data_IF_871086496613
#
_entry.id   IF_871086496613
#
_cell.length_a   1.000
_cell.length_b   1.000
_cell.length_c   1.000
_cell.angle_alpha   90.00
_cell.angle_beta   90.00
_cell.angle_gamma   90.00
#
_symmetry.space_group_name_H-M   'P 1'
#
loop_
_entity.id
_entity.type
_entity.pdbx_description
1 polymer ?
#
# COMPACT_ATOMS: atom_id res chain seq x y z
N UNK A 1 11.43 15.44 -7.07
CA UNK A 1 11.16 13.84 -5.94
C UNK A 1 10.31 14.78 -4.51
N UNK A 2 9.70 13.37 -4.29
CA UNK A 2 8.69 14.25 -3.14
C UNK A 2 9.08 12.72 -1.84
N UNK A 3 8.97 11.58 -2.44
CA UNK A 3 9.23 10.24 -1.94
C UNK A 3 10.64 10.60 -0.17
N UNK A 4 11.40 10.77 -0.98
CA UNK A 4 12.54 11.07 -0.20
C UNK A 4 13.12 12.92 0.80
N UNK A 5 12.17 13.70 -0.17
CA UNK A 5 12.30 15.17 0.28
C UNK A 5 12.22 15.64 1.76
N UNK A 6 13.07 15.12 2.35
CA UNK A 6 12.85 16.15 4.32
C UNK A 6 12.21 16.70 4.55
N UNK A 7 11.75 18.19 3.70
CA UNK A 7 10.28 19.18 3.71
C UNK A 7 8.99 18.62 3.53
N UNK A 8 9.34 17.65 2.62
CA UNK A 8 7.57 16.92 2.19
C UNK A 8 7.71 16.16 3.31
N UNK A 9 8.46 15.04 3.80
CA UNK A 9 8.46 14.36 4.74
C UNK A 9 8.17 14.85 6.05
N UNK A 10 8.40 15.74 6.45
CA UNK A 10 8.34 16.33 8.14
C UNK A 10 6.87 16.47 7.49
N UNK A 11 6.58 17.21 6.90
CA UNK A 11 4.81 17.49 6.66
C UNK A 11 3.91 16.64 6.59
N UNK A 12 4.33 15.63 6.12
CA UNK A 12 3.16 14.20 6.30
C UNK A 12 3.24 13.29 7.17
N UNK A 13 4.21 13.17 7.75
CA UNK A 13 5.19 12.12 8.72
C UNK A 13 5.63 12.38 10.26
N UNK A 14 5.64 13.73 10.48
CA UNK A 14 5.83 14.72 11.61
C UNK A 14 6.94 13.93 12.40
N UNK A 15 7.40 13.28 13.24
CA UNK A 15 8.48 13.15 14.21
C UNK A 15 8.92 11.71 13.31
N UNK A 16 7.83 10.94 12.94
CA UNK A 16 8.33 9.60 12.44
C UNK A 16 9.65 9.57 11.26
N UNK A 17 10.46 8.50 11.39
CA UNK A 17 11.90 8.68 10.64
C UNK A 17 11.19 7.41 10.12
N UNK A 18 11.08 7.48 8.25
CA UNK A 18 11.49 6.64 7.73
C UNK A 18 12.27 5.16 7.51
N UNK A 19 12.26 3.89 7.16
CA UNK A 19 13.64 3.24 7.26
C UNK A 19 13.98 3.16 6.27
N UNK A 20 15.53 2.76 6.28
CA UNK A 20 16.58 2.94 5.23
C UNK A 20 16.60 2.30 4.94
N UNK A 21 16.42 0.64 4.70
CA UNK A 21 15.96 -0.13 3.27
C UNK A 21 15.12 0.38 2.25
N UNK A 22 14.55 1.59 2.67
CA UNK A 22 13.55 2.30 1.44
C UNK A 22 14.57 2.84 0.80
N UNK A 23 15.71 3.11 1.00
CA UNK A 23 16.93 4.19 0.37
C UNK A 23 16.82 4.00 -0.94
N UNK A 24 16.95 2.57 -1.12
CA UNK A 24 17.32 2.16 -2.68
C UNK A 24 16.35 2.30 -3.67
N UNK A 25 15.27 3.01 -3.25
CA UNK A 25 13.79 3.06 -3.92
C UNK A 25 14.06 4.69 -4.29
N UNK A 26 15.26 5.15 -3.78
CA UNK A 26 15.41 6.92 -4.64
C UNK A 26 15.84 6.93 -5.42
N UNK A 27 16.80 6.14 -6.01
CA UNK A 27 17.15 5.76 -7.84
C UNK A 27 16.01 5.41 -8.72
N UNK A 28 14.88 4.73 -8.37
CA UNK A 28 13.76 4.15 -9.08
C UNK A 28 13.01 5.70 -8.96
N UNK A 29 12.25 6.31 -7.91
CA UNK A 29 11.54 7.58 -8.12
C UNK A 29 12.39 8.93 -8.97
N UNK A 30 13.69 8.39 -9.32
CA UNK A 30 14.00 9.63 -9.97
C UNK A 30 14.55 8.90 -11.68
N UNK A 31 14.50 7.59 -11.59
CA UNK A 31 14.01 7.24 -12.74
C UNK A 31 12.70 7.32 -13.47
N UNK A 32 11.72 7.04 -12.59
CA UNK A 32 10.09 7.26 -13.26
C UNK A 32 10.29 8.58 -12.92
N UNK A 33 10.34 9.41 -12.07
CA UNK A 33 10.16 11.46 -12.83
C UNK A 33 10.53 11.27 -13.99
N UNK A 34 11.94 11.05 -14.46
CA UNK A 34 12.93 11.11 -15.26
C UNK A 34 11.64 11.01 -16.65
N UNK A 35 11.54 9.67 -16.63
CA UNK A 35 10.69 8.79 -17.78
C UNK A 35 8.82 9.35 -17.83
N UNK A 36 8.25 9.87 -16.72
CA UNK A 36 7.27 10.37 -17.01
C UNK A 36 7.23 11.59 -17.70
N UNK A 37 8.05 12.94 -17.26
CA UNK A 37 8.70 13.65 -18.01
C UNK A 37 9.00 13.78 -19.30
N UNK A 38 9.74 12.76 -19.27
CA UNK A 38 10.15 12.30 -21.12
C UNK A 38 8.81 12.13 -21.90
N UNK A 39 7.55 11.68 -21.02
CA UNK A 39 6.47 11.18 -21.68
C UNK A 39 5.79 12.44 -21.73
N UNK A 40 6.03 13.27 -21.61
CA UNK A 40 4.82 14.52 -21.08
C UNK A 40 4.05 14.40 -20.21
N UNK A 41 4.13 13.39 -19.33
CA UNK A 41 2.89 13.27 -17.81
C UNK A 41 3.72 14.42 -16.48
N UNK A 42 3.03 14.72 -16.10
CA UNK A 42 3.11 15.22 -14.13
C UNK A 42 3.34 14.17 -13.25
N UNK A 43 4.00 14.27 -12.22
CA UNK A 43 4.26 12.82 -10.89
C UNK A 43 3.62 13.51 -10.34
N UNK A 44 2.76 12.43 -9.24
CA UNK A 44 2.18 12.69 -7.71
C UNK A 44 2.57 12.16 -6.79
N UNK A 45 3.49 12.16 -5.81
CA UNK A 45 3.64 11.20 -4.51
C UNK A 45 2.19 11.41 -3.99
N UNK A 46 2.01 10.02 -3.25
CA UNK A 46 0.58 10.02 -2.43
C UNK A 46 -0.53 10.32 -2.54
N UNK A 47 -1.03 10.37 -3.54
CA UNK A 47 -1.80 10.97 -3.95
C UNK A 47 -2.88 10.05 -4.80
N UNK A 48 -4.03 10.19 -4.42
CA UNK A 48 -5.11 9.31 -5.32
C UNK A 48 -6.58 10.98 -6.01
N UNK A 49 -6.29 10.39 -6.97
CA UNK A 49 -7.70 11.10 -7.59
C UNK A 49 -7.92 10.35 -9.22
N UNK A 50 -9.25 10.97 -9.52
CA UNK A 50 -9.33 10.27 -10.63
C UNK A 50 -9.31 11.54 -11.89
N UNK A 51 -8.41 10.77 -12.92
CA UNK A 51 -8.09 11.51 -14.30
C UNK A 51 -9.19 10.82 -15.38
N UNK A 52 -9.21 11.67 -16.81
CA UNK A 52 -10.00 10.75 -17.72
C UNK A 52 -8.55 10.00 -18.35
N UNK A 53 -9.12 8.63 -19.58
CA UNK A 53 -8.40 8.02 -19.52
C UNK A 53 -7.21 8.41 -20.35
N UNK A 54 -7.17 9.69 -21.22
CA UNK A 54 -5.67 10.55 -21.51
C UNK A 54 -5.08 11.09 -20.53
N UNK A 55 -4.92 10.86 -19.53
CA UNK A 55 -4.52 10.83 -17.88
C UNK A 55 -3.18 11.64 -18.37
N UNK A 56 -2.75 13.11 -17.57
CA UNK A 56 -2.07 13.65 -17.33
C UNK A 56 -1.00 12.96 -16.14
N UNK A 57 -1.40 12.08 -14.91
CA UNK A 57 -0.10 12.11 -13.98
C UNK A 57 -0.17 11.02 -13.74
N UNK A 58 1.27 10.69 -13.40
CA UNK A 58 1.60 9.28 -12.39
C UNK A 58 1.72 9.42 -11.48
N UNK A 59 0.29 8.68 -10.62
CA UNK A 59 0.84 8.55 -9.22
C UNK A 59 1.95 7.58 -8.74
N UNK A 60 2.47 7.96 -7.75
CA UNK A 60 3.36 7.02 -7.18
C UNK A 60 3.48 6.97 -5.40
N UNK A 61 3.86 5.98 -4.68
CA UNK A 61 4.26 5.72 -3.45
C UNK A 61 5.34 4.61 -3.24
N UNK A 62 5.76 4.24 -1.82
CA UNK A 62 6.24 3.00 -1.36
C UNK A 62 4.77 2.11 -1.30
N UNK A 63 5.27 0.61 -1.47
CA UNK A 63 4.25 -0.14 -0.66
C UNK A 63 4.79 -1.82 -0.84
N UNK A 64 4.92 -2.11 0.58
CA UNK A 64 5.41 -3.30 0.29
C UNK A 64 7.07 -3.35 0.47
N UNK A 65 7.88 -2.26 1.00
CA UNK A 65 9.18 -2.13 0.91
C UNK A 65 9.39 -1.75 -1.06
N UNK A 66 8.78 -1.53 -1.72
CA UNK A 66 9.01 -1.59 -3.09
C UNK A 66 8.23 -0.54 -3.41
N UNK A 67 8.50 0.03 -4.63
CA UNK A 67 8.27 1.62 -5.55
C UNK A 67 6.86 1.09 -6.42
N UNK A 68 5.78 1.73 -6.06
CA UNK A 68 4.73 1.52 -7.14
C UNK A 68 4.32 2.51 -8.13
N UNK A 69 3.96 2.57 -9.18
CA UNK A 69 3.13 3.71 -9.76
C UNK A 69 2.30 2.97 -10.58
N UNK A 70 1.17 4.06 -10.66
CA UNK A 70 -0.07 4.03 -11.32
C UNK A 70 -0.26 5.10 -11.83
N UNK A 71 -1.30 4.79 -13.16
CA UNK A 71 -2.14 6.34 -13.55
C UNK A 71 -2.98 6.92 -12.44
N UNK A 72 -3.53 7.88 -12.88
CA UNK A 72 -4.65 8.37 -11.45
C UNK A 72 -5.83 8.04 -12.05
N UNK A 73 -5.87 7.57 -13.32
CA UNK A 73 -7.47 6.56 -13.83
C UNK A 73 -7.51 5.68 -12.71
N UNK A 74 -9.12 5.04 -11.88
CA UNK A 74 -9.19 4.35 -11.78
C UNK A 74 -8.89 2.65 -12.77
N UNK A 75 -9.79 2.92 -13.79
CA UNK A 75 -9.62 1.92 -14.78
C UNK A 75 -8.48 1.25 -15.58
N UNK A 76 -7.61 1.92 -15.82
CA UNK A 76 -5.79 1.63 -16.06
C UNK A 76 -5.44 1.41 -15.05
N UNK A 77 -5.40 2.05 -13.55
CA UNK A 77 -4.36 1.35 -12.18
C UNK A 77 -5.37 -0.03 -11.95
N UNK A 78 -6.62 -0.36 -12.21
CA UNK A 78 -7.32 -1.75 -11.69
C UNK A 78 -6.62 -2.52 -13.00
N UNK A 79 -6.92 -2.16 -14.25
CA UNK A 79 -6.44 -3.21 -15.42
C UNK A 79 -5.16 -3.60 -15.64
N UNK A 80 -4.33 -2.71 -14.74
CA UNK A 80 -2.86 -3.08 -14.96
C UNK A 80 -2.33 -4.01 -14.00
N UNK A 81 -2.95 -4.63 -13.28
CA UNK A 81 -2.74 -5.32 -11.96
C UNK A 81 -3.35 -6.64 -12.98
N UNK A 82 -4.61 -7.03 -13.68
CA UNK A 82 -5.14 -7.63 -13.94
C UNK A 82 -4.40 -8.16 -15.42
N UNK A 83 -3.75 -7.47 -16.12
CA UNK A 83 -2.75 -7.61 -17.51
C UNK A 83 -1.62 -8.00 -16.65
N UNK A 84 -1.16 -7.68 -15.70
CA UNK A 84 -0.08 -8.59 -15.26
C UNK A 84 0.02 -10.24 -14.73
N UNK A 85 -1.52 -10.14 -14.12
CA UNK A 85 -1.44 -11.35 -13.79
C UNK A 85 -1.59 -12.56 -15.13
N UNK A 86 -2.70 -12.18 -15.84
CA UNK A 86 -2.63 -12.70 -17.77
C UNK A 86 -1.16 -12.30 -18.32
N UNK A 87 -0.38 -11.55 -17.63
CA UNK A 87 1.17 -12.15 -18.68
C UNK A 87 1.72 -13.45 -18.51
N UNK A 88 2.04 -13.73 -19.67
CA UNK A 88 2.42 -15.21 -20.17
C UNK A 88 4.13 -15.70 -20.37
N UNK A 89 4.43 -14.19 -20.93
CA UNK A 89 5.89 -14.32 -21.33
C UNK A 89 6.83 -13.27 -20.50
N UNK A 90 6.45 -13.88 -19.23
CA UNK A 90 7.45 -13.59 -18.04
C UNK A 90 8.38 -14.53 -17.18
N UNK A 91 9.74 -13.97 -16.89
CA UNK A 91 10.14 -14.75 -15.41
C UNK A 91 9.41 -14.24 -14.31
N UNK A 92 9.00 -15.29 -13.76
CA UNK A 92 8.36 -15.18 -12.35
C UNK A 92 9.76 -15.30 -10.92
N UNK A 93 9.81 -14.05 -10.68
CA UNK A 93 10.99 -14.19 -9.44
C UNK A 93 10.04 -14.24 -7.71
N UNK A 94 11.37 -14.43 -7.25
CA UNK A 94 10.46 -14.79 -5.72
C UNK A 94 10.15 -13.47 -4.82
N UNK A 95 8.93 -12.89 -5.37
CA UNK A 95 9.08 -11.62 -4.19
C UNK A 95 8.22 -12.25 -2.71
N UNK A 96 7.71 -13.16 -2.84
CA UNK A 96 6.90 -13.87 -1.70
C UNK A 96 8.27 -13.98 -0.32
N UNK A 97 9.07 -14.46 -0.70
CA UNK A 97 10.57 -14.87 -0.49
C UNK A 97 11.57 -13.64 0.26
N UNK A 98 11.48 -12.73 -1.14
CA UNK A 98 11.68 -11.29 -0.55
C UNK A 98 11.09 -11.11 0.99
N UNK A 99 10.02 -10.52 0.66
CA UNK A 99 8.85 -9.77 1.80
C UNK A 99 8.61 -10.69 3.06
N UNK A 100 8.69 -12.11 2.97
CA UNK A 100 8.76 -12.99 4.02
C UNK A 100 10.13 -12.45 4.54
N UNK A 101 11.44 -12.45 4.38
CA UNK A 101 12.72 -11.90 4.69
C UNK A 101 12.75 -10.38 5.53
N UNK A 102 12.11 -9.67 4.15
CA UNK A 102 12.06 -8.47 5.26
C UNK A 102 10.88 -8.86 6.40
N UNK A 103 10.40 -9.45 6.72
CA UNK A 103 9.71 -9.42 8.17
C UNK A 103 10.62 -9.95 9.01
N UNK A 104 11.39 -11.15 8.81
CA UNK A 104 12.21 -12.09 9.57
C UNK A 104 13.57 -10.86 9.93
N UNK A 105 13.84 -10.11 9.35
CA UNK A 105 14.88 -9.89 9.75
C UNK A 105 14.51 -7.49 9.76
N UNK A 106 13.44 -7.70 10.12
CA UNK A 106 12.41 -6.62 10.91
C UNK A 106 12.46 -5.14 9.88
N UNK A 107 12.68 -5.75 8.57
CA UNK A 107 12.47 -3.94 7.55
C UNK A 107 11.55 -4.37 7.21
N UNK A 108 10.22 -5.05 7.50
CA UNK A 108 8.93 -4.54 6.30
C UNK A 108 8.26 -3.50 7.57
N UNK A 109 8.66 -3.30 8.80
CA UNK A 109 8.34 -1.88 8.94
C UNK A 109 8.43 -0.32 8.35
N UNK A 110 8.21 0.45 7.98
CA UNK A 110 7.99 1.14 7.25
C UNK A 110 8.55 2.46 8.31
N UNK A 111 8.73 2.46 9.43
CA UNK A 111 8.71 3.37 10.41
C UNK A 111 9.81 3.01 11.40
N UNK A 112 10.94 3.82 12.09
CA UNK A 112 12.10 3.24 12.90
C UNK A 112 11.84 3.41 13.81
N UNK A 113 12.42 2.74 14.81
CA UNK A 113 12.36 3.08 16.95
C UNK A 113 10.61 2.71 17.26
N UNK A 114 10.31 1.50 16.88
CA UNK A 114 9.36 1.15 17.38
C UNK A 114 9.14 0.83 18.53
N UNK A 115 7.70 0.74 19.21
CA UNK A 115 7.76 0.33 21.01
C UNK A 115 8.51 -0.94 21.34
N UNK A 116 8.68 -1.33 21.97
CA UNK A 116 9.32 -2.61 22.61
C UNK A 116 8.19 -3.11 23.00
N UNK A 117 7.85 -4.59 23.03
CA UNK A 117 6.39 -5.16 22.81
C UNK A 117 6.25 -6.19 24.33
N UNK A 118 5.78 -5.58 25.41
CA UNK A 118 5.77 -6.76 26.73
C UNK A 118 4.54 -7.62 26.49
N UNK A 119 5.19 -9.16 26.00
CA UNK A 119 4.40 -10.14 25.77
C UNK A 119 3.72 -10.49 26.69
N UNK A 120 3.99 -10.02 27.90
CA UNK A 120 2.99 -10.41 29.31
C UNK A 120 1.91 -9.86 29.46
N UNK A 121 2.18 -8.55 28.79
CA UNK A 121 0.73 -7.44 28.81
C UNK A 121 0.12 -7.38 27.73
N UNK A 122 0.80 -8.10 26.30
CA UNK A 122 0.16 -7.88 25.06
C UNK A 122 0.60 -9.31 24.27
N UNK A 123 -0.35 -10.29 25.01
CA UNK A 123 -0.16 -11.52 24.53
C UNK A 123 -0.98 -11.88 23.61
N UNK A 124 -0.22 -12.72 22.80
CA UNK A 124 -0.45 -13.18 21.01
C UNK A 124 -2.12 -13.23 21.09
N UNK A 125 -2.73 -12.73 20.12
CA UNK A 125 -4.34 -13.15 19.90
C UNK A 125 -4.22 -13.73 18.31
N UNK A 126 -5.37 -14.65 18.00
CA UNK A 126 -5.91 -15.48 16.93
C UNK A 126 -6.17 -14.32 15.79
N UNK A 127 -6.69 -13.08 16.19
CA UNK A 127 -6.90 -12.19 15.11
C UNK A 127 -6.77 -10.69 15.34
N UNK A 128 -6.33 -10.07 14.16
CA UNK A 128 -5.92 -8.92 14.19
C UNK A 128 -6.63 -8.04 13.34
N UNK A 129 -6.50 -6.82 13.36
CA UNK A 129 -7.50 -5.55 12.99
C UNK A 129 -6.14 -4.35 12.83
N UNK A 130 -5.66 -3.87 11.30
CA UNK A 130 -4.80 -3.37 11.78
C UNK A 130 -5.60 -2.07 10.82
N UNK A 131 -5.91 -0.95 11.87
CA UNK A 131 -6.31 0.34 11.31
C UNK A 131 -5.36 1.22 10.57
N UNK A 132 -5.74 1.73 9.42
CA UNK A 132 -5.31 3.27 9.00
C UNK A 132 -4.89 4.40 9.87
N UNK A 133 -4.81 5.46 9.28
CA UNK A 133 -4.38 6.88 10.31
C UNK A 133 -5.50 7.92 10.38
N UNK A 134 -5.46 8.48 11.48
CA UNK A 134 -6.99 8.74 11.61
C UNK A 134 -7.93 9.45 10.48
N UNK A 135 -7.23 9.91 9.92
CA UNK A 135 -7.91 10.65 8.49
C UNK A 135 -8.43 9.73 7.81
N UNK A 136 -8.06 8.71 7.60
CA UNK A 136 -8.69 7.32 6.72
C UNK A 136 -9.46 6.28 7.75
N UNK A 137 -9.32 6.31 8.98
CA UNK A 137 -9.70 5.80 9.54
C UNK A 137 -11.07 6.01 9.72
N UNK A 138 -11.68 7.22 9.91
CA UNK A 138 -13.42 8.28 9.61
C UNK A 138 -13.77 7.92 8.25
N UNK A 139 -13.10 8.02 6.82
CA UNK A 139 -13.40 8.23 5.99
C UNK A 139 -13.76 6.70 5.45
N UNK A 140 -12.95 6.14 5.29
CA UNK A 140 -13.30 4.69 4.73
C UNK A 140 -13.32 3.69 5.29
N UNK A 141 -13.25 3.39 7.09
CA UNK A 141 -13.49 2.29 7.81
C UNK A 141 -15.14 1.94 8.36
N UNK A 142 -15.38 0.84 7.94
CA UNK A 142 -16.76 0.66 8.20
C UNK A 142 -16.88 0.33 10.18
N UNK A 143 -17.38 0.90 10.57
CA UNK A 143 -17.45 1.12 12.02
C UNK A 143 -18.76 -0.34 12.34
N UNK A 144 -19.31 -0.39 12.04
CA UNK A 144 -20.37 -1.61 12.19
C UNK A 144 -19.91 -3.10 11.41
N UNK A 145 -18.59 -3.04 10.85
CA UNK A 145 -17.51 -4.55 10.77
C UNK A 145 -16.88 -4.58 11.69
N UNK A 146 -16.38 -3.41 11.93
CA UNK A 146 -15.12 -3.76 13.02
C UNK A 146 -16.04 -3.85 14.60
N UNK A 147 -17.33 -3.33 14.62
CA UNK A 147 -18.32 -3.82 15.93
C UNK A 147 -18.85 -5.43 15.68
N UNK A 148 -19.23 -5.73 14.61
CA UNK A 148 -19.23 -7.20 14.63
C UNK A 148 -17.84 -8.34 14.36
N UNK A 149 -16.60 -7.59 14.33
CA UNK A 149 -15.40 -8.78 14.72
C UNK A 149 -15.55 -8.79 15.67
N UNK A 150 -15.29 -7.24 16.70
CA UNK A 150 -15.06 -6.88 18.22
C UNK A 150 -15.94 -8.01 18.67
N UNK A 151 -17.36 -7.92 18.72
CA UNK A 151 -18.35 -9.37 19.41
C UNK A 151 -18.42 -10.03 19.11
N UNK A 152 -17.77 -11.04 17.76
CA UNK A 152 -17.65 -12.40 17.26
C UNK A 152 -16.16 -13.16 18.32
N UNK A 153 -15.04 -12.08 17.70
CA UNK A 153 -13.91 -12.84 18.62
C UNK A 153 -13.74 -12.39 19.90
N UNK A 154 -14.54 -11.73 20.66
CA UNK A 154 -14.32 -10.44 22.42
C UNK A 154 -12.89 -10.61 22.24
N UNK A 155 -12.32 -11.19 23.51
CA UNK A 155 -11.10 -11.25 23.92
C UNK A 155 -9.83 -11.61 23.29
N UNK A 156 -10.33 -12.54 22.17
CA UNK A 156 -9.22 -13.06 21.25
C UNK A 156 -9.29 -11.83 20.00
N UNK A 157 -9.37 -10.68 20.31
CA UNK A 157 -8.47 -9.65 19.16
C UNK A 157 -8.00 -8.57 19.36
N UNK A 158 -7.15 -8.09 18.73
CA UNK A 158 -6.49 -7.06 18.92
C UNK A 158 -6.55 -5.87 17.39
N UNK A 159 -6.90 -4.69 18.12
CA UNK A 159 -6.87 -3.56 17.34
C UNK A 159 -6.10 -2.93 17.14
N UNK A 160 -5.26 -2.69 16.03
CA UNK A 160 -3.32 -1.86 15.95
C UNK A 160 -3.96 -0.75 15.44
N UNK A 161 -3.80 0.41 15.97
CA UNK A 161 -3.68 1.95 15.18
C UNK A 161 -2.24 2.07 14.78
N UNK A 162 -2.60 2.81 13.45
CA UNK A 162 -1.25 3.45 12.30
C UNK A 162 -0.68 4.19 13.39
N UNK A 163 0.78 4.66 13.54
CA UNK A 163 1.36 5.20 14.69
C UNK A 163 1.15 6.80 14.34
N UNK A 164 0.32 7.27 13.08
CA UNK A 164 0.04 8.47 12.64
C UNK A 164 -1.21 8.83 13.71
N UNK A 165 -2.06 7.71 14.00
CA UNK A 165 -2.99 7.69 14.65
C UNK A 165 -3.23 8.57 15.75
N UNK A 166 -4.15 9.81 15.90
CA UNK A 166 -4.05 10.79 17.01
C UNK A 166 -4.86 9.75 18.64
N UNK A 167 -4.43 10.88 19.77
CA UNK A 167 -4.33 10.40 20.85
C UNK A 167 -6.11 10.20 21.09
N UNK A 168 -6.65 11.40 20.29
CA UNK A 168 -8.46 11.58 20.83
C UNK A 168 -9.05 9.92 20.28
N UNK A 169 -8.62 9.75 18.58
CA UNK A 169 -9.05 8.68 18.38
C UNK A 169 -8.93 7.73 18.97
N UNK A 170 -7.45 7.28 19.83
CA UNK A 170 -7.20 5.60 20.15
C UNK A 170 -8.21 5.94 21.68
N UNK A 171 -8.02 7.10 22.27
CA UNK A 171 -9.49 6.99 23.17
C UNK A 171 -11.07 6.72 22.95
N UNK A 172 -11.60 6.95 21.48
CA UNK A 172 -12.76 6.75 20.80
C UNK A 172 -12.66 5.12 20.49
N UNK A 173 -11.76 4.86 20.36
CA UNK A 173 -11.35 3.30 20.04
C UNK A 173 -11.79 2.71 21.36
N UNK A 174 -11.08 2.88 22.19
CA UNK A 174 -10.96 2.53 23.50
C UNK A 174 -12.40 2.05 24.33
N UNK A 175 -13.23 3.30 23.79
CA UNK A 175 -14.50 3.46 24.59
C UNK A 175 -15.43 2.66 23.54
N UNK A 176 -15.01 2.20 22.16
CA UNK A 176 -16.11 1.73 21.95
C UNK A 176 -15.67 -0.26 22.27
N UNK A 177 -14.30 -0.70 22.00
CA UNK A 177 -13.51 -2.01 21.79
C UNK A 177 -13.25 -2.56 23.05
N UNK A 178 -13.05 -1.72 24.12
CA UNK A 178 -12.35 -1.64 25.44
C UNK A 178 -10.69 -1.77 25.46
N UNK A 179 -10.03 -1.05 26.03
CA UNK A 179 -8.41 -0.25 26.41
C UNK A 179 -7.97 -1.95 25.71
N UNK A 180 -8.42 -3.15 26.70
CA UNK A 180 -7.81 -4.35 26.53
C UNK A 180 -8.02 -5.01 25.20
N UNK A 181 -8.29 -4.42 24.21
CA UNK A 181 -8.41 -4.59 23.22
C UNK A 181 -7.69 -3.93 21.94
N UNK A 182 -7.18 -2.54 22.56
CA UNK A 182 -6.61 -1.91 21.40
C UNK A 182 -5.31 -1.86 22.06
N UNK A 183 -4.31 -2.31 21.32
CA UNK A 183 -2.88 -2.24 21.12
C UNK A 183 -2.24 -0.63 20.96
N UNK A 184 -1.27 -0.19 21.26
CA UNK A 184 -0.27 0.54 21.31
C UNK A 184 -0.24 0.99 20.41
N UNK A 185 -0.36 2.23 19.56
CA UNK A 185 0.18 3.08 18.19
C UNK A 185 1.34 2.54 18.01
N UNK A 186 2.45 2.72 18.96
CA UNK A 186 4.04 2.81 18.58
C UNK A 186 4.03 1.59 18.70
N UNK A 187 3.89 0.71 19.31
CA UNK A 187 4.19 -1.15 18.69
C UNK A 187 4.26 -1.27 17.43
N UNK A 188 5.86 -2.42 17.53
CA UNK A 188 5.51 -3.08 15.98
C UNK A 188 4.35 -3.57 15.37
N UNK A 189 4.18 -3.70 14.63
CA UNK A 189 2.76 -4.63 13.44
C UNK A 189 3.29 -5.73 13.70
N UNK A 190 4.15 -6.45 12.55
CA UNK A 190 4.67 -7.18 12.52
C UNK A 190 4.85 -8.45 13.38
N UNK A 191 5.63 -7.85 14.50
CA UNK A 191 5.46 -8.65 16.16
C UNK A 191 4.11 -9.47 16.48
N UNK A 192 2.98 -8.23 16.33
CA UNK A 192 1.62 -9.54 15.87
C UNK A 192 0.83 -10.41 14.95
N UNK A 193 1.37 -9.73 13.83
CA UNK A 193 0.80 -10.24 12.73
C UNK A 193 1.53 -11.74 12.07
N UNK A 194 2.66 -11.83 12.42
CA UNK A 194 3.29 -13.39 12.53
C UNK A 194 2.52 -14.46 12.95
N UNK A 195 1.78 -14.15 14.13
CA UNK A 195 1.01 -14.98 15.00
C UNK A 195 -0.37 -14.84 14.87
N UNK A 196 -1.18 -13.82 14.35
CA UNK A 196 -2.24 -13.92 13.78
C UNK A 196 -2.67 -15.28 13.15
N UNK A 197 -4.29 -16.02 12.97
CA UNK A 197 -4.51 -16.66 11.84
C UNK A 197 -5.40 -15.90 10.78
N UNK A 198 -6.22 -14.65 10.91
CA UNK A 198 -6.24 -13.73 10.33
C UNK A 198 -6.32 -12.78 10.26
N UNK A 199 -6.12 -11.91 9.79
CA UNK A 199 -6.13 -9.88 9.20
C UNK A 199 -7.17 -9.58 9.20
N UNK A 200 -7.51 -8.77 9.57
CA UNK A 200 -8.52 -7.39 9.04
C UNK A 200 -8.13 -5.94 9.00
N UNK A 201 -8.04 -6.03 7.46
CA UNK A 201 -7.49 -4.27 6.81
C UNK A 201 -7.71 -3.64 6.05
N UNK A 202 -7.43 -2.77 5.39
CA UNK A 202 -7.77 -1.77 4.47
C UNK A 202 -7.50 -1.73 2.93
N UNK A 203 -7.73 -1.33 2.45
CA UNK A 203 -7.49 -1.19 0.75
C UNK A 203 -6.39 0.19 0.70
N UNK A 204 -5.76 0.52 1.55
CA UNK A 204 -4.73 1.38 2.20
C UNK A 204 -3.47 1.15 2.97
N UNK A 205 -4.10 -0.16 3.25
CA UNK A 205 -2.63 -0.71 4.11
C UNK A 205 -2.08 -1.74 3.38
N UNK A 206 -0.48 -1.48 3.27
CA UNK A 206 0.46 -2.64 2.98
C UNK A 206 0.34 -3.75 4.10
N UNK A 207 -0.55 -3.62 5.29
CA UNK A 207 -0.42 -4.72 5.50
C UNK A 207 -1.32 -6.35 5.21
N UNK A 208 -2.26 -5.72 4.27
CA UNK A 208 -2.88 -6.92 3.29
C UNK A 208 -1.51 -7.75 2.70
N UNK A 209 -0.49 -7.23 1.96
CA UNK A 209 0.52 -7.73 1.55
C UNK A 209 1.23 -8.63 2.41
N UNK A 210 1.50 -7.96 3.55
CA UNK A 210 2.59 -9.53 4.53
C UNK A 210 1.46 -10.38 5.00
N UNK A 211 0.34 -9.72 5.30
CA UNK A 211 -0.68 -11.16 6.00
C UNK A 211 -0.71 -12.09 4.72
N UNK A 212 -0.53 -11.55 3.72
CA UNK A 212 -0.62 -12.93 2.49
C UNK A 212 0.67 -13.49 2.06
N UNK A 213 1.21 -12.88 2.33
CA UNK A 213 2.90 -13.73 2.55
C UNK A 213 2.96 -14.77 3.54
N UNK A 214 2.78 -14.47 4.48
CA UNK A 214 2.77 -15.01 6.02
C UNK A 214 1.70 -16.53 6.04
N UNK A 215 0.56 -16.59 4.94
CA UNK A 215 -0.39 -17.19 4.52
C UNK A 215 -0.89 -17.38 5.72
N UNK A 216 -1.98 -15.70 5.94
CA UNK A 216 -2.57 -15.16 6.50
C UNK A 216 -4.15 -15.35 6.08
N UNK A 217 -5.15 -15.61 6.49
CA UNK A 217 -6.42 -15.37 5.92
C UNK A 217 -6.61 -13.57 6.17
N UNK A 218 -7.47 -13.20 4.99
CA UNK A 218 -7.34 -11.32 4.90
C UNK A 218 -8.89 -11.08 4.75
N UNK A 219 -9.00 -10.17 5.37
CA UNK A 219 -10.31 -9.95 4.88
C UNK A 219 -10.81 -7.87 4.69
N UNK A 220 -11.25 -7.13 3.95
CA UNK A 220 -11.13 -5.56 4.17
C UNK A 220 -12.25 -5.03 5.01
N UNK A 221 -11.83 -4.59 5.94
CA UNK A 221 -12.98 -3.58 6.99
C UNK A 221 -13.57 -2.06 6.15
N UNK A 222 -12.56 -1.91 5.19
CA UNK A 222 -13.93 -0.91 3.96
C UNK A 222 -15.16 -0.82 4.13
N UNK A 223 -15.40 0.50 4.17
CA UNK A 223 -16.80 0.74 3.44
C UNK A 223 -16.74 0.90 2.04
N UNK A 224 -17.84 -0.86 1.49
CA UNK A 224 -17.79 -1.22 0.04
C UNK A 224 -17.37 0.24 -0.92
N UNK A 225 -18.27 0.91 -1.19
CA UNK A 225 -18.22 2.54 -1.89
C UNK A 225 -17.38 3.26 -1.68
N UNK A 226 -16.27 3.16 -0.86
CA UNK A 226 -15.51 3.64 -1.02
C UNK A 226 -13.74 2.87 -1.02
N UNK A 227 -13.51 1.79 -1.29
CA UNK A 227 -12.85 1.10 -1.36
C UNK A 227 -11.72 1.30 -2.40
N UNK A 228 -12.62 1.72 -3.29
CA UNK A 228 -11.68 2.20 -5.13
C UNK A 228 -11.08 3.90 -4.54
N UNK A 229 -11.01 4.09 -3.44
CA UNK A 229 -10.39 5.42 -3.32
C UNK A 229 -8.98 5.10 -2.14
N UNK A 230 -9.04 3.92 -1.71
CA UNK A 230 -7.16 3.10 -1.13
C UNK A 230 -6.66 3.11 -2.14
N UNK A 231 -5.29 4.06 -1.70
CA UNK A 231 -4.03 4.41 -2.47
C UNK A 231 -3.60 2.67 -3.17
N UNK A 232 -4.05 1.48 -2.35
CA UNK A 232 -3.53 0.25 -2.62
C UNK A 232 -4.81 -0.08 -3.16
N UNK A 233 -6.31 0.02 -3.87
CA UNK A 233 -7.06 -0.79 -4.07
C UNK A 233 -6.93 -1.33 -5.08
N UNK A 234 -6.17 -1.13 -6.24
CA UNK A 234 -5.85 -1.82 -7.42
C UNK A 234 -5.31 -3.38 -7.42
N UNK A 235 -4.42 -3.32 -6.36
CA UNK A 235 -3.55 -4.90 -5.88
C UNK A 235 -4.57 -4.89 -4.64
N UNK A 236 -4.26 -4.86 -3.70
CA UNK A 236 -4.99 -5.13 -2.33
C UNK A 236 -6.44 -5.81 -2.76
N UNK A 237 -7.34 -5.36 -4.12
CA UNK A 237 -8.43 -5.94 -4.63
C UNK A 237 -8.29 -7.14 -4.62
N UNK A 238 -7.77 -7.55 -5.30
CA UNK A 238 -7.04 -8.59 -6.26
C UNK A 238 -6.06 -9.27 -5.19
N UNK A 239 -5.69 -8.96 -3.72
CA UNK A 239 -5.07 -9.78 -3.00
C UNK A 239 -6.38 -10.15 -2.06
N UNK A 240 -6.97 -9.56 -1.84
CA UNK A 240 -8.56 -10.30 -1.27
C UNK A 240 -9.49 -11.35 -1.45
N UNK A 241 -9.39 -11.38 -3.18
CA UNK A 241 -10.08 -12.24 -3.80
C UNK A 241 -8.81 -13.56 -3.82
N UNK A 242 -7.41 -13.45 -4.41
CA UNK A 242 -6.31 -14.51 -4.58
C UNK A 242 -5.99 -15.30 -2.77
N UNK A 243 -5.64 -14.59 -2.36
CA UNK A 243 -5.01 -14.55 -1.13
C UNK A 243 -3.71 -15.62 -0.91
N UNK A 244 -3.26 -15.60 -1.76
CA UNK A 244 -2.29 -16.66 -2.43
C UNK A 244 -0.42 -16.07 -2.80
N UNK A 245 0.42 -16.75 -2.35
CA UNK A 245 1.95 -15.94 -2.59
C UNK A 245 2.23 -16.60 -4.44
N UNK A 246 1.53 -17.30 -5.03
CA UNK A 246 1.81 -17.24 -6.25
C UNK A 246 1.36 -16.44 -7.30
N UNK A 247 0.06 -15.76 -6.83
CA UNK A 247 -0.75 -14.42 -7.46
C UNK A 247 0.37 -13.10 -7.36
N UNK A 248 1.08 -12.97 -6.17
CA UNK A 248 1.98 -11.72 -5.80
C UNK A 248 3.11 -11.62 -6.52
N UNK A 249 4.02 -13.39 -6.52
CA UNK A 249 5.09 -13.82 -7.48
C UNK A 249 4.87 -13.43 -8.85
N UNK A 250 3.65 -13.91 -9.41
CA UNK A 250 3.52 -13.87 -11.11
C UNK A 250 3.21 -12.39 -11.40
N UNK A 251 2.09 -11.71 -10.73
CA UNK A 251 1.65 -9.98 -11.01
C UNK A 251 2.63 -9.36 -11.17
N UNK A 252 4.05 -9.12 -9.38
CA UNK A 252 4.55 -8.21 -9.38
C UNK A 252 5.96 -8.45 -10.11
N UNK A 253 5.80 -10.06 -10.60
CA UNK A 253 7.14 -10.15 -11.72
C UNK A 253 6.78 -9.35 -13.12
N UNK A 254 5.28 -9.06 -13.20
CA UNK A 254 5.10 -8.42 -14.91
C UNK A 254 5.52 -7.15 -14.79
N UNK A 255 6.07 -6.39 -15.36
CA UNK A 255 6.22 -4.90 -15.68
C UNK A 255 4.88 -4.05 -15.66
N UNK A 256 4.11 -4.66 -16.15
CA UNK A 256 2.67 -4.22 -16.57
C UNK A 256 2.46 -3.85 -14.94
N UNK A 257 2.60 -4.31 -13.79
CA UNK A 257 1.84 -4.15 -12.58
C UNK A 257 2.35 -2.76 -12.09
N UNK A 258 3.32 -2.37 -12.48
CA UNK A 258 4.06 -0.69 -11.86
C UNK A 258 4.74 -0.77 -10.49
N UNK A 259 4.79 -2.18 -9.95
CA UNK A 259 5.71 -2.55 -8.88
C UNK A 259 7.20 -2.86 -8.82
N UNK A 260 7.43 -2.28 -8.52
CA UNK A 260 9.48 -2.06 -8.84
C UNK A 260 10.41 -2.20 -7.35
N UNK A 261 11.26 -3.06 -7.78
CA UNK A 261 11.96 -3.21 -6.31
C UNK A 261 13.85 -3.77 -6.77
N UNK A 262 14.57 -2.70 -6.37
CA UNK A 262 15.79 -3.15 -7.27
C UNK A 262 16.75 -4.33 -6.73
N UNK A 263 15.78 -4.59 -5.38
CA UNK A 263 16.24 -5.87 -4.44
C UNK A 263 15.80 -7.23 -5.04
N UNK A 264 14.57 -7.21 -5.95
CA UNK A 264 14.44 -8.19 -6.47
C UNK A 264 14.15 -8.38 -8.40
N UNK A 265 14.08 -6.97 -8.57
CA UNK A 265 14.15 -7.17 -9.95
C UNK A 265 15.55 -6.67 -10.15
N UNK A 266 16.53 -7.49 -11.10
CA UNK A 266 18.05 -7.27 -11.41
C UNK A 266 18.05 -6.12 -12.30
N UNK A 267 17.17 -6.22 -13.58
CA UNK A 267 17.18 -5.14 -14.39
C UNK A 267 15.92 -3.89 -14.31
N UNK A 268 15.63 -3.40 -13.09
CA UNK A 268 14.77 -2.78 -12.85
C UNK A 268 14.57 -1.73 -13.84
N UNK A 269 15.70 -1.04 -14.14
CA UNK A 269 15.65 0.26 -14.93
C UNK A 269 14.47 -0.43 -16.04
N UNK A 270 15.31 -1.68 -16.87
CA UNK A 270 13.79 -2.06 -17.88
C UNK A 270 12.63 -2.23 -17.94
N UNK A 271 12.69 -2.73 -16.51
CA UNK A 271 11.41 -3.30 -16.04
C UNK A 271 9.91 -1.98 -16.54
N UNK A 272 10.82 -0.64 -15.41
CA UNK A 272 10.32 0.55 -15.89
C UNK A 272 10.10 0.97 -17.19
N UNK A 273 11.33 0.43 -18.28
CA UNK A 273 10.67 0.71 -19.31
C UNK A 273 9.46 0.07 -20.26
N UNK A 274 9.40 -0.52 -19.97
CA UNK A 274 8.32 -1.71 -20.37
C UNK A 274 7.35 -1.46 -19.54
N UNK A 275 7.21 -0.88 -18.82
CA UNK A 275 5.89 -0.50 -17.94
C UNK A 275 5.45 1.10 -18.66
N UNK A 276 6.59 1.96 -18.70
CA UNK A 276 6.17 2.72 -19.43
C UNK A 276 5.39 2.78 -20.69
N UNK A 277 6.16 1.68 -21.84
CA UNK A 277 5.59 1.54 -22.86
C UNK A 277 4.13 0.97 -23.17
N UNK A 278 4.06 0.17 -22.20
CA UNK A 278 2.69 -0.42 -21.73
C UNK A 278 1.35 0.70 -21.39
N UNK A 279 2.08 1.10 -20.51
CA UNK A 279 0.79 2.33 -19.93
C UNK A 279 1.01 3.25 -21.03
N UNK A 280 1.72 3.74 -21.52
CA UNK A 280 1.47 4.97 -22.68
C UNK A 280 1.12 4.55 -23.91
N UNK A 281 1.01 3.21 -24.62
CA UNK A 281 0.15 2.40 -25.52
C UNK A 281 -1.34 2.62 -25.23
N UNK A 282 -1.52 2.19 -23.58
CA UNK A 282 -2.92 2.46 -22.97
C UNK A 282 -3.58 3.51 -23.45
N UNK A 283 -2.58 4.70 -22.59
CA UNK A 283 -2.90 5.67 -22.82
C UNK A 283 -3.50 6.25 -23.90
N UNK A 284 -2.18 6.27 -24.96
CA UNK A 284 -2.73 7.10 -26.36
C UNK A 284 -4.04 6.31 -27.31
N UNK A 285 -3.85 5.14 -27.06
CA UNK A 285 -5.55 4.67 -27.62
C UNK A 285 -6.86 5.48 -27.39
N UNK A 286 -6.77 6.22 -25.67
CA UNK A 286 -7.67 7.37 -25.97
C UNK A 286 -7.52 8.93 -26.05
N UNK A 287 -6.51 9.17 -26.81
CA UNK A 287 -6.23 10.02 -28.06
C UNK A 287 -7.34 10.64 -28.26
N UNK A 288 -7.75 11.75 -28.18
CA UNK A 288 -9.17 12.84 -28.62
C UNK A 288 -10.24 12.11 -28.02
N UNK A 289 -10.42 11.24 -27.58
CA UNK A 289 -11.88 11.02 -27.16
C UNK A 289 -12.55 11.90 -26.04
N UNK A 290 -11.54 12.53 -25.30
CA UNK A 290 -12.01 13.32 -24.25
C UNK A 290 -11.60 14.90 -24.24
N UNK A 291 -12.01 15.56 -24.45
CA UNK A 291 -11.02 17.30 -24.41
C UNK A 291 -11.37 17.79 -22.93
N UNK A 292 -9.93 17.71 -22.55
CA UNK A 292 -9.77 18.74 -21.34
C UNK A 292 -9.95 19.86 -21.63
N UNK A 293 -10.82 20.72 -20.75
CA UNK A 293 -10.71 22.13 -21.26
C UNK A 293 -10.33 22.98 -19.98
N UNK A 294 -9.75 21.94 -18.85
CA UNK A 294 -9.36 22.54 -17.72
C UNK A 294 -7.81 23.47 -18.00
N UNK A 295 -7.49 24.92 -18.28
CA UNK A 295 -6.18 25.44 -18.56
C UNK A 295 -4.69 24.69 -17.68
N UNK A 296 -3.82 24.48 -18.47
CA UNK A 296 -2.75 24.52 -18.01
C UNK A 296 -2.12 25.21 -16.56
N UNK A 297 -2.04 24.34 -15.44
CA UNK A 297 -0.68 24.99 -14.38
C UNK A 297 -0.22 25.63 -14.52
N UNK A 298 0.39 26.92 -14.14
CA UNK A 298 0.67 27.74 -14.84
C UNK A 298 2.33 27.19 -14.14
N UNK A 299 3.45 26.92 -14.83
CA UNK A 299 4.83 26.86 -13.86
C UNK A 299 4.98 27.36 -12.80
N UNK A 300 5.30 27.34 -11.93
CA UNK A 300 5.29 27.75 -10.53
C UNK A 300 7.31 27.52 -10.53
#
# INVERSE_FOLDING_TARGET
>A
MEMFNKKVLDGRIGPLKKNTNLDDLEQVEGYVIRKASEAGLETSYDVMAEEMPYFKTMGYTSYGTSFIMQPLNLKFRTEQIDDAYDDKDIDVLDWAGYLNKNIQEKQANKYQNRRKVDTKKYPYKDYLVVLPGSNKLKEIVCLNKMIAISKKYKHNIWFKPHPITKHQFIGELQDLFGEEAILHRDMDLYHFLVKAKKVYTTHVSESALYATILGKDIEPIDVWQLTHKGSFHHINARLYDNKNIEWVNKTFSSPKSGVINPNVDKNWKEKVDKYFEYILNKRYYYKDWFIDNRKPKSKK
#
